data_IF_794437433720
#
_entry.id   IF_794437433720
#
_cell.length_a   1.000
_cell.length_b   1.000
_cell.length_c   1.000
_cell.angle_alpha   90.00
_cell.angle_beta   90.00
_cell.angle_gamma   90.00
#
_symmetry.space_group_name_H-M   'P 1'
#
loop_
_entity.id
_entity.type
_entity.pdbx_description
1 polymer ?
#
# COMPACT_ATOMS: atom_id res chain seq x y z
N UNK A 1 13.50 0.90 -7.53
CA UNK A 1 12.98 -0.59 -6.46
C UNK A 1 11.91 -1.31 -6.98
N UNK A 2 11.90 -2.12 -6.85
CA UNK A 2 9.59 -2.33 -7.31
C UNK A 2 9.62 -3.12 -6.10
N UNK A 3 7.53 -3.13 -5.94
CA UNK A 3 7.36 -3.88 -5.03
C UNK A 3 5.94 -4.17 -5.84
N UNK A 4 5.37 -5.43 -5.27
CA UNK A 4 4.19 -5.99 -6.21
C UNK A 4 2.80 -5.68 -5.58
N UNK A 5 1.80 -5.01 -6.41
CA UNK A 5 0.34 -4.85 -5.76
C UNK A 5 -0.27 -6.38 -4.77
N UNK A 6 -1.06 -5.73 -4.33
CA UNK A 6 -1.81 -7.11 -3.64
C UNK A 6 -2.67 -7.83 -4.81
N UNK A 7 -2.95 -6.99 -6.24
CA UNK A 7 -3.44 -8.27 -7.07
C UNK A 7 -2.11 -10.00 -7.55
N UNK A 8 -0.87 -9.28 -7.54
CA UNK A 8 0.36 -10.06 -7.96
C UNK A 8 0.21 -11.23 -6.43
N UNK A 9 0.12 -10.78 -5.82
CA UNK A 9 0.56 -11.46 -4.05
C UNK A 9 -0.52 -12.81 -4.08
N UNK A 10 -1.83 -12.50 -4.70
CA UNK A 10 -3.00 -13.18 -4.39
C UNK A 10 -2.39 -14.37 -5.72
N UNK A 11 -2.73 -13.82 -6.86
CA UNK A 11 -3.07 -14.54 -8.16
C UNK A 11 -1.48 -15.88 -7.98
N UNK A 12 -0.24 -15.22 -7.89
CA UNK A 12 0.78 -16.27 -7.84
C UNK A 12 0.65 -17.58 -7.24
N UNK A 13 0.05 -17.03 -6.01
CA UNK A 13 -0.30 -18.44 -4.74
C UNK A 13 -1.55 -19.16 -5.35
N UNK A 14 -2.66 -18.83 -6.51
CA UNK A 14 -3.22 -19.72 -6.84
C UNK A 14 -3.32 -20.97 -7.30
N UNK A 15 -3.26 -21.83 -7.46
CA UNK A 15 -3.32 -23.10 -8.31
C UNK A 15 -3.70 -23.09 -9.93
N UNK A 16 -4.93 -22.30 -10.07
CA UNK A 16 -5.74 -22.10 -11.34
C UNK A 16 -5.33 -20.64 -11.85
N UNK A 17 -4.35 -19.96 -10.68
CA UNK A 17 -4.76 -18.00 -11.08
C UNK A 17 -3.66 -18.08 -12.78
N UNK A 18 -4.06 -16.71 -12.77
CA UNK A 18 -3.71 -15.99 -14.01
C UNK A 18 -2.07 -16.01 -14.48
N UNK A 19 -1.26 -16.33 -13.41
CA UNK A 19 0.04 -16.17 -13.06
C UNK A 19 0.95 -17.63 -13.27
N UNK A 20 1.15 -17.91 -14.46
CA UNK A 20 2.04 -19.34 -14.48
C UNK A 20 3.45 -19.62 -14.05
N UNK A 21 3.74 -20.67 -13.27
CA UNK A 21 4.65 -20.64 -12.57
C UNK A 21 6.32 -20.29 -13.19
N UNK A 22 6.14 -20.80 -14.38
CA UNK A 22 7.39 -20.81 -15.23
C UNK A 22 7.26 -19.40 -15.20
N UNK A 23 6.97 -18.48 -15.89
CA UNK A 23 6.80 -17.38 -15.97
C UNK A 23 7.76 -16.56 -14.49
N UNK A 24 6.45 -17.12 -13.60
CA UNK A 24 6.71 -16.50 -12.51
C UNK A 24 8.30 -16.64 -11.79
N UNK A 25 8.67 -18.00 -12.09
CA UNK A 25 9.91 -18.34 -12.00
C UNK A 25 11.22 -17.47 -12.69
N UNK A 26 10.91 -17.30 -14.31
CA UNK A 26 11.68 -16.03 -14.79
C UNK A 26 11.53 -14.87 -14.48
N UNK A 27 10.44 -14.36 -14.49
CA UNK A 27 10.31 -13.06 -13.63
C UNK A 27 10.63 -12.70 -12.26
N UNK A 28 10.68 -13.32 -11.56
CA UNK A 28 11.20 -13.58 -9.78
C UNK A 28 12.93 -13.37 -10.36
N UNK A 29 13.39 -14.58 -11.46
CA UNK A 29 14.62 -14.49 -11.33
C UNK A 29 15.12 -13.00 -11.80
N UNK A 30 14.53 -12.27 -12.82
CA UNK A 30 15.03 -11.73 -13.51
C UNK A 30 15.34 -10.18 -12.49
N UNK A 31 14.04 -9.98 -11.71
CA UNK A 31 13.97 -8.87 -10.88
C UNK A 31 14.63 -8.86 -9.91
N UNK A 32 15.25 -10.28 -9.19
CA UNK A 32 16.26 -10.41 -8.47
C UNK A 32 17.67 -9.33 -9.26
N UNK A 33 17.28 -9.71 -9.96
CA UNK A 33 19.17 -9.21 -10.88
C UNK A 33 19.23 -7.75 -10.67
N UNK A 34 17.87 -7.17 -11.63
CA UNK A 34 17.33 -5.80 -12.13
C UNK A 34 17.18 -4.76 -11.23
N UNK A 35 16.28 -5.48 -9.98
CA UNK A 35 15.57 -4.73 -8.92
C UNK A 35 16.19 -4.54 -7.74
N UNK A 36 16.19 -3.65 -6.71
CA UNK A 36 16.16 -3.94 -5.14
C UNK A 36 14.76 -3.80 -4.69
N UNK A 37 14.21 -5.06 -4.44
CA UNK A 37 12.84 -5.40 -4.04
C UNK A 37 12.59 -4.31 -2.63
N UNK A 38 11.32 -3.92 -2.73
CA UNK A 38 10.47 -3.60 -1.26
C UNK A 38 9.35 -4.00 -1.23
N UNK A 39 8.61 -3.62 -0.35
CA UNK A 39 7.19 -3.72 0.55
C UNK A 39 6.03 -2.76 0.45
N UNK A 40 5.27 -2.31 -0.67
CA UNK A 40 4.86 -1.15 -0.02
C UNK A 40 3.98 -1.72 1.17
N UNK A 41 3.55 -0.28 2.46
CA UNK A 41 2.80 -0.37 3.15
C UNK A 41 1.33 -1.21 3.06
N UNK A 42 1.27 -0.26 1.75
CA UNK A 42 -0.30 -0.31 1.32
C UNK A 42 -0.60 -2.33 1.12
N UNK A 43 -0.08 -2.97 0.33
CA UNK A 43 -0.20 -3.99 -0.01
C UNK A 43 0.48 -4.99 1.29
N UNK A 44 1.02 -4.76 2.41
CA UNK A 44 1.15 -5.38 3.21
C UNK A 44 -0.32 -5.03 4.30
N UNK A 45 -1.24 -3.47 4.28
CA UNK A 45 -1.90 -3.88 5.06
C UNK A 45 -3.13 -4.67 4.52
N UNK A 46 -3.13 -4.17 3.17
CA UNK A 46 -4.49 -5.61 2.46
C UNK A 46 -4.05 -6.93 2.85
N UNK A 47 -3.36 -7.50 2.89
CA UNK A 47 -3.08 -8.89 3.06
C UNK A 47 -3.38 -9.06 4.24
N UNK A 48 -2.93 -8.02 5.02
CA UNK A 48 -3.18 -7.77 6.56
C UNK A 48 -4.76 -7.95 7.14
N UNK A 49 -5.33 -7.32 6.60
CA UNK A 49 -7.18 -6.98 6.60
C UNK A 49 -7.73 -8.36 5.52
N UNK A 50 -7.23 -8.59 5.22
CA UNK A 50 -7.72 -10.39 4.17
C UNK A 50 -7.68 -10.95 5.26
N UNK A 51 -6.36 -11.69 5.83
CA UNK A 51 -5.85 -12.39 6.74
C UNK A 51 -6.75 -12.17 7.69
N UNK A 52 -6.78 -11.27 9.07
CA UNK A 52 -7.75 -10.76 9.94
C UNK A 52 -9.32 -11.23 9.36
N UNK A 53 -9.91 -11.07 8.35
CA UNK A 53 -11.05 -11.14 7.85
C UNK A 53 -11.44 -12.93 7.31
N UNK A 54 -10.29 -13.46 6.96
CA UNK A 54 -10.70 -14.92 6.13
C UNK A 54 -10.68 -15.68 7.36
N UNK A 55 -11.42 -17.10 7.86
CA UNK A 55 -11.86 -17.69 8.52
C UNK A 55 -10.28 -18.33 9.00
N UNK A 56 -10.10 -18.71 9.62
CA UNK A 56 -8.95 -19.49 10.99
C UNK A 56 -8.91 -21.18 9.76
N UNK A 57 -10.17 -21.77 9.96
CA UNK A 57 -9.36 -23.12 8.48
C UNK A 57 -8.82 -22.91 7.33
N UNK A 58 -8.87 -21.58 7.21
CA UNK A 58 -8.21 -21.03 5.76
C UNK A 58 -7.23 -20.21 6.16
N UNK A 59 -6.82 -20.18 7.27
CA UNK A 59 -5.24 -19.53 8.26
C UNK A 59 -3.78 -19.90 7.10
N UNK A 60 -3.92 -21.42 6.73
CA UNK A 60 -2.39 -21.14 5.59
C UNK A 60 -3.11 -20.66 4.31
N UNK A 61 -4.29 -21.09 3.97
CA UNK A 61 -3.69 -20.28 2.77
C UNK A 61 -4.21 -18.27 2.15
N UNK A 62 -4.75 -18.39 3.78
CA UNK A 62 -4.40 -16.96 3.41
C UNK A 62 -3.46 -15.97 4.02
N UNK A 63 -2.39 -17.07 4.79
CA UNK A 63 -0.94 -16.54 4.88
C UNK A 63 -0.09 -16.79 3.33
N UNK A 64 -0.21 -17.83 2.77
CA UNK A 64 0.42 -17.73 1.44
C UNK A 64 0.94 -16.32 0.89
N UNK A 65 0.08 -15.51 0.19
CA UNK A 65 0.22 -14.48 -0.15
C UNK A 65 1.44 -13.23 0.42
N UNK A 66 1.39 -13.37 1.97
CA UNK A 66 2.36 -13.12 2.88
C UNK A 66 4.01 -13.31 2.32
N UNK A 67 3.76 -14.88 2.13
CA UNK A 67 4.96 -15.09 1.58
C UNK A 67 6.07 -14.19 0.30
N UNK A 68 5.16 -14.14 -0.71
CA UNK A 68 5.38 -13.33 -1.42
C UNK A 68 6.42 -12.25 -1.50
N UNK A 69 5.92 -11.61 -0.35
CA UNK A 69 6.58 -10.23 0.15
C UNK A 69 8.09 -10.29 0.88
N UNK A 70 7.53 -12.03 1.46
CA UNK A 70 9.06 -12.50 2.02
C UNK A 70 9.99 -12.92 0.75
N UNK A 71 9.22 -12.87 -0.26
CA UNK A 71 10.27 -13.46 -1.50
C UNK A 71 12.05 -13.49 -1.52
N UNK A 72 12.09 -12.06 -1.35
CA UNK A 72 13.86 -11.55 -0.42
C UNK A 72 13.61 -11.00 0.62
N UNK A 73 14.74 -11.75 1.19
CA UNK A 73 14.82 -11.30 2.79
C UNK A 73 15.45 -9.81 3.00
N UNK A 74 16.12 -9.30 2.29
CA UNK A 74 16.39 -7.59 2.23
C UNK A 74 15.74 -6.83 1.63
N UNK A 75 14.08 -7.20 1.15
CA UNK A 75 13.20 -5.96 1.14
C UNK A 75 12.85 -5.46 1.69
N UNK A 76 12.75 -3.98 1.36
CA UNK A 76 12.74 -2.61 1.57
C UNK A 76 11.38 -2.51 2.28
N UNK A 77 10.76 -2.57 3.34
CA UNK A 77 9.48 -2.52 4.01
C UNK A 77 9.64 -0.31 3.61
N UNK A 78 8.30 -0.02 2.58
CA UNK A 78 8.24 1.43 2.55
C UNK A 78 7.24 1.92 3.89
N UNK A 79 7.80 3.32 4.20
CA UNK A 79 6.87 3.94 5.04
C UNK A 79 5.42 4.14 4.54
N UNK A 80 4.32 4.13 5.61
CA UNK A 80 3.24 5.19 5.03
C UNK A 80 3.07 6.29 4.02
N UNK A 81 2.61 6.42 2.52
CA UNK A 81 2.75 7.07 1.86
C UNK A 81 2.94 8.28 1.78
N UNK A 82 2.13 8.81 2.89
CA UNK A 82 2.32 10.41 3.24
C UNK A 82 3.70 10.50 4.12
N UNK A 83 4.36 9.86 4.82
CA UNK A 83 5.36 9.91 5.69
C UNK A 83 6.59 9.87 4.53
N UNK A 84 6.63 8.73 3.94
CA UNK A 84 7.51 8.39 2.84
C UNK A 84 7.75 10.01 1.65
N UNK A 85 6.43 9.88 1.12
CA UNK A 85 6.37 11.56 0.24
C UNK A 85 7.11 12.32 0.89
N UNK A 86 6.69 13.05 2.10
CA UNK A 86 7.56 13.87 3.09
C UNK A 86 8.90 14.19 3.12
N UNK A 87 8.94 13.10 3.31
CA UNK A 87 10.48 12.39 3.64
C UNK A 87 11.29 12.57 2.47
N UNK A 88 11.04 11.65 1.40
CA UNK A 88 11.71 12.12 0.10
C UNK A 88 11.68 12.91 -0.53
N UNK A 89 10.24 13.63 -0.83
CA UNK A 89 10.42 15.23 -1.52
C UNK A 89 11.42 16.26 -0.79
N UNK A 90 10.66 16.34 0.92
CA UNK A 90 10.95 17.31 1.19
C UNK A 90 12.57 17.17 1.71
N UNK A 91 12.76 16.23 2.21
CA UNK A 91 14.21 15.86 3.39
C UNK A 91 13.84 16.26 4.62
N UNK A 92 12.48 16.14 5.16
CA UNK A 92 11.73 16.49 6.20
C UNK A 92 11.65 14.96 7.35
N UNK A 93 11.57 14.63 8.32
CA UNK A 93 10.96 14.03 9.23
C UNK A 93 9.67 13.99 9.13
N UNK A 94 8.53 12.95 9.02
CA UNK A 94 7.14 13.37 9.42
C UNK A 94 6.71 12.21 9.89
N UNK A 95 5.67 12.28 10.87
CA UNK A 95 5.16 11.15 11.67
C UNK A 95 3.63 11.61 11.53
N UNK A 96 2.54 10.59 11.72
CA UNK A 96 1.28 10.68 11.63
C UNK A 96 0.64 11.66 12.95
N UNK A 97 -0.12 12.71 13.20
CA UNK A 97 -0.14 13.69 14.11
C UNK A 97 -0.71 12.38 14.96
N UNK A 98 -1.40 11.68 14.92
CA UNK A 98 -1.81 10.74 15.92
C UNK A 98 -1.27 9.82 16.79
N UNK A 99 0.52 9.68 16.01
CA UNK A 99 1.76 8.75 16.47
C UNK A 99 2.55 10.10 17.15
N UNK A 100 2.38 10.99 17.52
CA UNK A 100 3.06 12.21 17.75
C UNK A 100 3.64 11.72 19.23
N UNK A 101 2.57 11.11 20.34
CA UNK A 101 2.88 11.69 21.70
C UNK A 101 3.64 10.26 22.62
N UNK A 102 4.05 9.17 21.43
CA UNK A 102 4.21 8.15 22.01
C UNK A 102 5.34 6.99 21.32
N UNK A 103 6.04 7.86 19.93
CA UNK A 103 6.97 7.34 18.94
C UNK A 103 7.22 6.35 19.87
N UNK A 104 7.22 4.67 18.92
CA UNK A 104 7.89 3.63 19.52
C UNK A 104 9.56 3.63 19.38
N UNK A 105 10.22 3.53 20.35
CA UNK A 105 11.79 3.34 20.57
C UNK A 105 12.20 2.40 18.73
N UNK A 106 11.00 1.50 18.52
CA UNK A 106 11.75 0.69 17.56
C UNK A 106 10.97 1.18 15.96
N UNK A 107 12.08 1.51 15.09
CA UNK A 107 11.70 2.10 13.43
C UNK A 107 9.94 0.91 13.21
N UNK A 108 9.27 1.41 12.64
CA UNK A 108 8.28 1.01 12.00
C UNK A 108 8.28 -0.28 11.23
N UNK A 109 9.74 0.08 10.21
CA UNK A 109 9.64 -1.30 9.06
C UNK A 109 10.41 -2.48 9.95
N UNK A 110 11.01 -2.18 11.11
CA UNK A 110 11.49 -3.12 12.12
C UNK A 110 10.15 -3.85 12.86
N UNK A 111 9.48 -3.22 13.35
CA UNK A 111 7.97 -4.02 13.82
C UNK A 111 7.63 -4.78 12.67
N UNK A 112 7.08 -4.06 11.53
CA UNK A 112 6.52 -5.01 10.82
C UNK A 112 7.36 -6.11 9.77
N UNK A 113 8.55 -5.79 9.93
CA UNK A 113 9.29 -6.80 9.83
C UNK A 113 9.13 -8.51 10.98
N UNK A 114 9.04 -7.71 12.08
CA UNK A 114 8.42 -8.56 12.95
C UNK A 114 7.46 -8.94 13.04
N UNK A 115 6.49 -8.61 12.62
CA UNK A 115 5.08 -8.89 12.79
C UNK A 115 5.14 -10.05 11.68
N UNK A 116 5.38 -9.74 10.33
CA UNK A 116 5.46 -10.61 9.09
C UNK A 116 6.18 -12.01 9.40
N UNK A 117 7.45 -11.75 10.35
CA UNK A 117 7.92 -13.21 10.54
C UNK A 117 7.13 -14.19 11.97
N UNK A 118 6.45 -13.21 12.67
CA UNK A 118 5.41 -13.77 13.56
C UNK A 118 4.31 -14.51 12.45
N UNK A 119 3.63 -13.84 12.27
CA UNK A 119 2.55 -14.39 11.04
C UNK A 119 2.82 -15.18 10.20
N UNK A 120 4.12 -15.49 9.56
CA UNK A 120 4.86 -16.48 8.74
C UNK A 120 5.23 -18.27 9.96
N UNK A 121 4.84 -17.99 10.75
CA UNK A 121 5.46 -18.94 11.76
C UNK A 121 4.08 -19.08 12.93
N UNK A 122 3.29 -18.61 13.23
CA UNK A 122 2.03 -18.75 13.84
C UNK A 122 1.03 -19.40 13.47
N UNK A 123 0.44 -20.74 13.76
CA UNK A 123 -0.62 -21.66 13.23
C UNK A 123 -1.43 -21.33 13.35
N UNK A 124 -2.19 -20.34 14.25
CA UNK A 124 -3.54 -19.58 14.08
C UNK A 124 -3.37 -18.15 14.56
N UNK A 125 -4.88 -17.73 14.36
CA UNK A 125 -4.41 -16.14 14.60
C UNK A 125 -4.79 -15.88 16.33
N UNK A 126 -5.15 -16.93 17.11
CA UNK A 126 -5.35 -17.23 18.29
C UNK A 126 -3.84 -16.68 19.02
N UNK A 127 -2.65 -17.90 18.56
CA UNK A 127 -1.85 -17.76 18.44
C UNK A 127 -0.52 -16.66 18.20
N UNK A 128 -0.98 -16.00 17.09
CA UNK A 128 -0.59 -14.72 17.01
C UNK A 128 -1.29 -13.23 18.00
N UNK A 129 -1.93 -13.60 18.92
CA UNK A 129 -2.92 -12.69 19.28
C UNK A 129 -1.98 -12.81 20.90
N UNK A 130 -2.44 -14.11 21.29
CA UNK A 130 -1.41 -14.74 22.34
C UNK A 130 0.30 -14.90 22.76
N UNK A 131 0.76 -14.69 21.48
CA UNK A 131 2.02 -14.23 21.46
C UNK A 131 3.14 -15.35 20.80
N UNK A 132 3.95 -15.38 19.73
CA UNK A 132 4.96 -16.01 18.74
C UNK A 132 6.16 -16.40 19.29
N UNK A 133 6.46 -17.27 19.27
CA UNK A 133 8.03 -17.09 19.77
C UNK A 133 9.30 -17.33 18.22
N UNK A 134 9.54 -15.99 18.02
CA UNK A 134 10.17 -16.12 16.77
C UNK A 134 11.44 -16.97 17.01
N UNK A 135 12.33 -18.13 16.09
CA UNK A 135 13.13 -19.06 16.00
C UNK A 135 14.23 -19.02 16.39
N UNK A 136 14.68 -17.54 15.95
CA UNK A 136 15.94 -17.22 15.75
C UNK A 136 15.63 -15.68 16.46
N UNK A 137 15.08 -15.07 17.05
CA UNK A 137 14.70 -13.46 18.13
C UNK A 137 14.44 -14.45 19.54
N UNK A 138 15.34 -14.11 20.67
CA UNK A 138 14.66 -14.27 21.85
C UNK A 138 13.83 -13.17 22.10
N UNK A 139 12.59 -13.07 21.33
CA UNK A 139 11.26 -12.29 20.89
C UNK A 139 10.29 -13.19 21.30
N UNK A 140 8.97 -12.45 21.78
CA UNK A 140 7.51 -13.05 21.60
C UNK A 140 7.00 -11.80 21.12
N UNK A 141 6.19 -11.59 19.95
CA UNK A 141 5.91 -11.21 18.81
C UNK A 141 4.24 -11.59 19.35
N UNK A 142 3.68 -10.07 19.97
CA UNK A 142 1.64 -10.06 20.35
C UNK A 142 1.41 -8.93 19.32
N UNK A 143 0.82 -9.89 18.47
CA UNK A 143 -0.06 -8.77 17.12
C UNK A 143 -1.53 -9.45 16.87
N UNK A 144 -2.60 -8.24 17.56
CA UNK A 144 -4.06 -8.33 17.49
C UNK A 144 -4.51 -8.24 15.58
N UNK A 145 -4.77 -8.98 15.22
CA UNK A 145 -5.35 -9.13 13.70
C UNK A 145 -6.47 -8.45 13.64
N UNK A 146 -7.42 -8.22 14.57
CA UNK A 146 -8.81 -7.89 14.45
C UNK A 146 -8.82 -6.13 15.23
N UNK A 147 -8.08 -6.20 15.96
CA UNK A 147 -7.58 -4.49 16.17
C UNK A 147 -7.04 -3.56 14.88
N UNK A 148 -6.48 -4.33 14.13
CA UNK A 148 -5.61 -3.61 13.20
C UNK A 148 -6.42 -3.40 12.09
N UNK A 149 -7.71 -4.85 11.73
CA UNK A 149 -8.68 -4.37 11.24
C UNK A 149 -9.71 -3.47 10.99
N UNK A 150 -9.75 -3.44 12.54
CA UNK A 150 -10.53 -2.20 12.81
C UNK A 150 -10.59 -1.40 13.07
N UNK A 151 -9.12 -0.24 13.12
CA UNK A 151 -8.14 0.85 12.98
C UNK A 151 -8.18 0.95 11.36
N UNK A 152 -7.75 0.24 10.59
CA UNK A 152 -7.50 0.29 9.24
C UNK A 152 -9.26 0.32 8.55
N UNK A 153 -10.35 -0.36 8.81
CA UNK A 153 -11.29 -0.12 8.39
C UNK A 153 -12.32 1.34 8.81
N UNK A 154 -11.46 1.91 10.06
CA UNK A 154 -12.46 3.42 10.42
C UNK A 154 -11.42 4.48 9.29
N UNK A 155 -10.59 3.99 8.87
CA UNK A 155 -9.31 5.04 8.23
C UNK A 155 -10.37 4.99 7.11
N UNK A 156 -10.29 3.80 6.45
CA UNK A 156 -11.40 3.49 5.26
C UNK A 156 -13.06 3.80 5.08
N UNK A 157 -13.40 4.03 6.18
CA UNK A 157 -14.70 4.76 6.63
C UNK A 157 -14.43 6.60 6.54
N UNK A 158 -13.53 6.79 7.16
CA UNK A 158 -13.24 8.47 6.90
C UNK A 158 -12.97 8.79 5.91
N UNK A 159 -12.15 8.15 4.50
CA UNK A 159 -12.12 8.64 3.63
C UNK A 159 -13.58 8.68 2.83
N UNK A 160 -14.27 7.63 3.11
CA UNK A 160 -15.36 7.37 2.59
C UNK A 160 -16.80 8.33 2.38
N UNK A 161 -16.29 8.70 3.74
CA UNK A 161 -16.71 10.41 4.56
C UNK A 161 -17.12 11.45 3.70
N UNK A 162 -15.60 11.64 3.27
CA UNK A 162 -14.71 12.91 3.04
C UNK A 162 -15.51 12.84 1.40
N UNK A 163 -15.39 11.60 0.74
CA UNK A 163 -15.94 11.70 -0.81
C UNK A 163 -17.64 11.89 -0.84
N UNK A 164 -17.95 11.26 -0.25
CA UNK A 164 -19.98 11.58 0.38
C UNK A 164 -19.60 13.23 1.03
N UNK A 165 -19.03 13.55 1.38
CA UNK A 165 -18.79 15.03 1.52
C UNK A 165 -18.65 15.80 0.47
N UNK A 166 -17.95 15.24 -0.72
CA UNK A 166 -17.64 15.72 -1.69
C UNK A 166 -19.04 16.04 -2.77
N UNK A 167 -19.81 14.55 -2.81
CA UNK A 167 -21.05 14.88 -3.39
C UNK A 167 -22.01 15.51 -2.91
N UNK A 168 -22.26 15.82 -1.98
CA UNK A 168 -23.25 16.51 -0.82
C UNK A 168 -22.94 18.05 -0.84
N UNK A 169 -21.51 18.04 -1.55
CA UNK A 169 -21.28 19.98 -1.93
C UNK A 169 -20.82 20.46 -0.37
N UNK A 170 -20.73 19.76 0.68
CA UNK A 170 -20.17 19.86 1.75
C UNK A 170 -19.05 20.25 1.89
N UNK A 171 -17.93 19.74 1.30
CA UNK A 171 -16.55 19.51 1.08
C UNK A 171 -16.51 20.38 -0.06
N UNK A 172 -15.83 20.74 -0.68
CA UNK A 172 -14.89 21.57 -1.76
C UNK A 172 -13.62 20.80 -1.98
N UNK A 173 -13.89 20.14 -3.42
CA UNK A 173 -12.35 19.69 -4.01
C UNK A 173 -11.56 20.58 -4.09
N UNK A 174 -10.35 20.18 -3.45
CA UNK A 174 -9.08 20.94 -3.33
C UNK A 174 -8.64 20.68 -4.92
N UNK A 175 -7.58 21.75 -4.81
CA UNK A 175 -5.95 21.79 -6.19
C UNK A 175 -5.25 20.89 -5.52
N UNK A 176 -4.29 20.21 -6.25
CA UNK A 176 -2.92 19.63 -5.92
C UNK A 176 -2.32 20.22 -4.89
N UNK A 177 -2.28 21.65 -4.36
CA UNK A 177 -1.64 22.44 -3.73
C UNK A 177 -2.05 22.10 -1.97
N UNK A 178 -3.78 22.53 -2.30
CA UNK A 178 -4.81 22.05 -1.20
C UNK A 178 -4.71 20.84 -0.38
N UNK A 179 -4.42 19.89 -1.57
CA UNK A 179 -4.39 18.28 -1.11
C UNK A 179 -3.11 18.15 -0.15
N UNK A 180 -1.68 18.77 -0.97
CA UNK A 180 -0.28 18.83 -0.77
C UNK A 180 -0.59 19.26 0.97
N UNK A 181 -1.09 20.49 1.50
CA UNK A 181 -1.05 21.19 2.61
C UNK A 181 -2.01 20.20 3.56
N UNK A 182 -3.23 19.00 3.18
CA UNK A 182 -3.65 18.71 3.99
C UNK A 182 -2.82 17.39 4.36
N UNK A 183 -2.12 17.04 3.37
CA UNK A 183 -0.94 15.57 4.10
C UNK A 183 0.27 16.36 4.82
N UNK A 184 0.62 17.16 5.07
CA UNK A 184 1.33 18.13 5.63
C UNK A 184 0.63 17.99 7.26
N UNK A 185 -0.37 18.95 7.07
CA UNK A 185 -1.06 19.49 7.96
C UNK A 185 -1.38 17.65 8.86
N UNK A 186 -1.46 16.41 8.39
CA UNK A 186 -1.70 15.05 8.67
C UNK A 186 -0.89 14.83 9.49
N UNK A 187 0.34 14.67 8.69
CA UNK A 187 1.61 14.64 9.74
C UNK A 187 2.42 15.95 10.66
N UNK A 188 1.27 16.78 11.24
CA UNK A 188 1.61 17.67 12.24
C UNK A 188 2.91 18.64 11.39
N UNK A 189 2.82 18.81 10.31
CA UNK A 189 3.76 20.01 9.73
C UNK A 189 2.97 20.96 9.18
N UNK A 190 3.35 22.21 9.61
CA UNK A 190 2.53 23.36 8.72
C UNK A 190 2.89 23.33 7.18
N UNK A 191 1.86 23.73 6.23
CA UNK A 191 2.10 23.99 5.49
C UNK A 191 1.94 24.97 4.58
N UNK A 192 3.54 25.30 4.44
CA UNK A 192 4.20 26.21 3.76
C UNK A 192 4.11 26.28 2.34
N UNK A 193 3.76 27.24 1.52
CA UNK A 193 3.75 27.25 0.29
C UNK A 193 4.48 26.96 -0.36
N UNK A 194 5.64 26.66 -0.39
CA UNK A 194 6.74 26.32 -0.94
C UNK A 194 6.82 24.65 -0.84
N UNK A 195 6.65 24.58 0.10
CA UNK A 195 6.72 22.41 0.32
C UNK A 195 5.44 22.13 -0.60
N UNK A 196 4.02 22.56 -0.80
CA UNK A 196 2.84 22.36 -1.03
C UNK A 196 3.28 22.07 -2.86
N UNK A 197 3.96 23.49 -2.97
CA UNK A 197 4.12 23.15 -4.49
C UNK A 197 5.23 22.16 -4.67
N UNK A 198 6.03 22.16 -3.87
CA UNK A 198 7.15 21.02 -4.37
C UNK A 198 6.72 19.28 -4.19
N UNK A 199 5.65 18.95 -3.37
CA UNK A 199 4.79 18.13 -3.32
C UNK A 199 4.30 18.01 -4.20
N UNK A 200 3.13 18.42 -4.43
CA UNK A 200 2.03 18.65 -6.20
C UNK A 200 2.70 18.28 -7.37
N UNK A 201 4.42 19.20 -7.42
CA UNK A 201 4.81 19.23 -8.48
C UNK A 201 5.52 17.19 -8.59
N UNK A 202 5.64 16.70 -7.41
CA UNK A 202 5.69 15.38 -7.43
C UNK A 202 4.68 13.95 -7.33
N UNK A 203 3.57 14.41 -7.00
CA UNK A 203 2.73 13.29 -6.96
C UNK A 203 1.41 13.61 -7.76
N UNK A 204 1.60 13.83 -9.41
CA UNK A 204 0.58 14.10 -10.39
C UNK A 204 -0.04 13.27 -10.45
N UNK A 205 0.85 11.73 -10.56
CA UNK A 205 -0.34 10.54 -10.40
C UNK A 205 -1.38 10.53 -9.21
N UNK A 206 -0.76 10.50 -8.41
CA UNK A 206 -1.68 10.45 -6.79
C UNK A 206 -2.81 11.50 -7.26
N UNK A 207 -2.14 12.19 -7.23
CA UNK A 207 -3.67 14.06 -7.37
C UNK A 207 -4.26 13.58 -9.05
N UNK A 208 -4.55 13.52 -9.84
CA UNK A 208 -4.97 12.40 -11.27
C UNK A 208 -6.05 11.72 -10.52
N UNK A 209 -5.23 10.41 -10.21
CA UNK A 209 -6.44 9.54 -9.47
C UNK A 209 -7.35 10.12 -8.40
N UNK A 210 -6.81 10.97 -7.28
CA UNK A 210 -7.85 11.46 -6.35
C UNK A 210 -8.78 12.33 -6.98
N UNK A 211 -8.68 12.78 -8.37
CA UNK A 211 -9.48 13.90 -8.89
C UNK A 211 -10.46 12.97 -9.68
N UNK A 212 -9.87 12.08 -10.19
CA UNK A 212 -10.87 11.09 -10.85
C UNK A 212 -11.71 10.76 -9.75
N UNK A 213 -11.00 10.16 -8.47
CA UNK A 213 -12.26 9.65 -7.53
C UNK A 213 -13.40 11.06 -7.23
N UNK A 214 -13.03 12.01 -6.58
CA UNK A 214 -13.30 13.40 -6.93
C UNK A 214 -14.60 13.16 -8.06
N UNK A 215 -14.62 12.88 -9.04
CA UNK A 215 -15.25 13.18 -10.40
C UNK A 215 -16.50 11.41 -9.98
N UNK A 216 -15.97 11.20 -9.66
CA UNK A 216 -17.09 9.77 -9.57
C UNK A 216 -17.65 10.10 -8.14
N UNK A 217 -17.58 10.83 -7.16
CA UNK A 217 -18.25 11.25 -6.51
C UNK A 217 -19.98 12.00 -7.10
N UNK A 218 -19.57 12.49 -8.03
CA UNK A 218 -20.61 13.24 -8.90
C UNK A 218 -21.37 12.16 -9.34
N UNK A 219 -21.10 11.00 -9.79
CA UNK A 219 -21.55 9.48 -9.82
C UNK A 219 -22.48 9.07 -9.10
N UNK A 220 -23.92 9.05 -9.19
CA UNK A 220 -24.76 8.09 -8.30
C UNK A 220 -24.47 6.82 -8.02
N UNK A 221 -24.09 6.18 -9.33
CA UNK A 221 -24.15 4.64 -9.21
C UNK A 221 -22.40 4.45 -8.47
N UNK A 222 -21.74 5.05 -8.32
CA UNK A 222 -20.80 4.79 -7.71
C UNK A 222 -20.71 5.16 -5.80
N UNK A 223 -20.86 3.58 -5.37
CA UNK A 223 -21.27 3.78 -3.72
C UNK A 223 -19.76 3.66 -3.00
N UNK A 224 -19.39 5.00 -2.61
CA UNK A 224 -17.93 4.96 -1.66
C UNK A 224 -18.27 4.25 -0.55
N UNK A 225 -19.02 3.54 -0.04
CA UNK A 225 -18.91 2.49 1.15
C UNK A 225 -19.42 0.97 0.80
N UNK A 226 -19.37 0.65 -0.63
CA UNK A 226 -18.97 -0.54 -1.42
C UNK A 226 -17.82 -0.89 -1.43
N UNK A 227 -17.68 -2.24 -0.77
CA UNK A 227 -16.31 -2.94 -0.83
C UNK A 227 -15.61 -2.90 -1.96
N UNK A 228 -16.14 -3.04 -3.23
CA UNK A 228 -15.31 -2.85 -4.15
C UNK A 228 -15.17 -1.44 -4.89
N UNK A 229 -15.16 -0.36 -4.30
CA UNK A 229 -15.05 1.01 -4.44
C UNK A 229 -13.89 1.74 -3.13
N UNK A 230 -14.07 0.68 -2.05
CA UNK A 230 -12.82 1.19 -0.89
C UNK A 230 -11.77 0.84 -1.02
N UNK A 231 -11.68 -0.12 -2.31
CA UNK A 231 -9.93 -0.63 -2.80
C UNK A 231 -9.61 0.56 -3.76
N UNK A 232 -10.13 1.20 -3.97
CA UNK A 232 -9.76 2.60 -5.29
C UNK A 232 -9.11 3.43 -4.52
N UNK A 233 -9.29 3.60 -2.92
CA UNK A 233 -8.76 4.74 -2.20
C UNK A 233 -7.04 3.76 -1.79
N UNK A 234 -7.46 2.34 -1.58
CA UNK A 234 -5.77 1.81 -1.44
C UNK A 234 -5.14 1.88 -2.26
N UNK A 235 -5.42 1.52 -3.52
CA UNK A 235 -4.77 2.06 -4.37
C UNK A 235 -4.11 3.30 -5.09
N UNK A 236 -4.51 4.50 -4.58
CA UNK A 236 -4.18 5.62 -5.06
C UNK A 236 -3.42 6.49 -3.66
N UNK A 237 -3.18 5.48 -3.17
CA UNK A 237 -2.30 5.59 -2.06
C UNK A 237 -1.13 4.89 -2.25
N UNK A 238 -0.79 3.84 -3.23
CA UNK A 238 0.05 3.31 -3.95
C UNK A 238 1.02 4.48 -4.84
N UNK A 239 0.55 5.08 -5.35
CA UNK A 239 0.54 5.96 -6.55
C UNK A 239 1.78 7.32 -5.96
N UNK A 240 1.94 6.96 -4.26
CA UNK A 240 2.45 7.80 -3.42
C UNK A 240 4.10 8.46 -3.21
N UNK A 241 4.44 6.69 -3.54
CA UNK A 241 5.74 6.18 -3.78
C UNK A 241 6.31 6.90 -5.38
N UNK A 242 5.38 6.93 -6.19
CA UNK A 242 6.04 7.63 -6.97
C UNK A 242 6.84 8.48 -7.12
N UNK A 243 6.32 9.25 -6.10
CA UNK A 243 7.64 10.35 -6.26
C UNK A 243 9.15 10.27 -5.96
N UNK A 244 9.76 9.17 -5.85
CA UNK A 244 10.86 8.64 -6.71
C UNK A 244 10.63 7.85 -7.73
N UNK A 245 10.91 8.54 -8.95
CA UNK A 245 10.93 7.97 -9.89
C UNK A 245 12.10 6.61 -10.28
N UNK A 246 12.23 6.03 -9.17
CA UNK A 246 13.07 4.70 -9.80
C UNK A 246 12.03 3.94 -8.70
N UNK A 247 11.14 3.67 -8.17
CA UNK A 247 10.13 3.11 -7.59
C UNK A 247 9.00 2.78 -8.76
N UNK A 248 9.38 1.80 -8.80
CA UNK A 248 8.02 0.52 -9.86
C UNK A 248 7.16 -0.19 -9.26
N UNK A 249 5.97 -0.09 -9.46
CA UNK A 249 5.19 -1.18 -9.04
C UNK A 249 4.87 -2.00 -10.13
N UNK A 250 4.45 -3.34 -9.80
CA UNK A 250 3.92 -4.45 -10.71
C UNK A 250 2.55 -4.99 -10.15
N UNK A 251 1.69 -4.70 -11.30
CA UNK A 251 0.12 -5.06 -10.75
C UNK A 251 -0.33 -5.77 -12.00
N UNK A 252 -1.70 -6.62 -11.81
CA UNK A 252 -2.13 -7.17 -12.66
C UNK A 252 -3.58 -6.34 -13.17
N UNK A 253 -3.85 -5.49 -12.47
CA UNK A 253 -4.82 -4.41 -12.74
C UNK A 253 -4.56 -3.71 -13.83
N UNK A 254 -5.19 -3.47 -15.03
CA UNK A 254 -5.18 -2.61 -16.08
C UNK A 254 -5.95 -1.16 -15.47
N UNK A 255 -6.62 -1.66 -14.89
CA UNK A 255 -7.63 0.01 -14.31
C UNK A 255 -7.14 1.04 -13.74
N UNK A 256 -5.72 0.36 -12.95
CA UNK A 256 -4.64 1.30 -12.41
C UNK A 256 -4.11 1.68 -13.53
N UNK A 257 -3.29 1.08 -14.52
CA UNK A 257 -2.74 1.68 -15.43
C UNK A 257 -3.54 3.03 -16.04
N UNK A 258 -4.57 2.44 -16.36
CA UNK A 258 -5.62 3.54 -17.06
C UNK A 258 -5.72 4.92 -16.23
N UNK A 259 -6.35 4.53 -15.24
CA UNK A 259 -6.28 5.66 -14.09
C UNK A 259 -5.03 6.40 -14.09
N UNK A 260 -3.48 6.31 -14.32
CA UNK A 260 -2.46 6.49 -14.41
C UNK A 260 -1.97 7.35 -15.61
N UNK A 261 -3.00 7.34 -16.64
CA UNK A 261 -2.61 7.71 -18.22
C UNK A 261 -2.51 8.80 -17.94
N UNK A 262 -1.25 9.71 -18.98
CA UNK A 262 -0.98 11.25 -19.16
C UNK A 262 -0.14 11.69 -17.78
N UNK A 263 -0.31 10.84 -17.02
CA UNK A 263 1.37 11.04 -15.57
C UNK A 263 2.59 10.61 -16.53
N UNK A 264 3.39 11.74 -16.12
CA UNK A 264 4.98 11.16 -16.10
C UNK A 264 5.31 10.42 -15.53
N UNK A 265 4.51 10.11 -14.19
CA UNK A 265 4.75 8.77 -13.35
C UNK A 265 4.22 7.35 -13.93
N UNK A 266 3.83 7.44 -15.23
CA UNK A 266 2.59 6.27 -15.58
C UNK A 266 3.71 5.27 -16.25
N UNK A 267 5.15 5.49 -16.54
CA UNK A 267 6.01 4.25 -16.43
C UNK A 267 6.80 3.35 -15.36
N UNK A 268 6.08 4.00 -13.93
CA UNK A 268 6.30 3.52 -12.79
C UNK A 268 5.47 2.50 -12.44
N UNK A 269 4.37 2.27 -13.38
CA UNK A 269 3.01 0.96 -13.33
C UNK A 269 3.85 0.24 -14.13
N UNK A 270 3.86 -1.50 -13.96
CA UNK A 270 4.28 -2.65 -14.65
C UNK A 270 3.02 -3.38 -15.16
N UNK A 271 2.31 -3.49 -16.06
CA UNK A 271 1.28 -4.34 -15.75
C UNK A 271 1.96 -5.59 -15.98
N UNK A 272 1.42 -6.91 -15.27
CA UNK A 272 2.38 -7.86 -15.08
C UNK A 272 2.74 -8.86 -16.51
N UNK A 273 1.37 -8.97 -17.63
CA UNK A 273 1.25 -9.52 -18.87
C UNK A 273 2.32 -8.64 -19.75
N UNK A 274 2.00 -7.56 -19.93
CA UNK A 274 3.62 -6.79 -20.75
C UNK A 274 4.66 -6.95 -20.54
N UNK A 275 4.80 -7.08 -19.26
CA UNK A 275 6.63 -7.06 -18.20
C UNK A 275 6.94 -8.60 -18.49
N UNK A 276 6.05 -9.70 -18.50
CA UNK A 276 6.73 -11.17 -19.10
C UNK A 276 7.05 -10.97 -19.96
N UNK A 277 6.04 -10.83 -21.20
CA UNK A 277 6.24 -10.42 -22.48
C UNK A 277 7.22 -10.23 -22.62
N UNK A 278 8.17 -9.24 -22.15
CA UNK A 278 9.32 -8.30 -22.88
C UNK A 278 10.09 -8.95 -21.98
N UNK A 279 10.17 -9.87 -21.40
CA UNK A 279 11.29 -10.84 -20.85
C UNK A 279 11.43 -12.09 -21.77
N UNK A 280 10.42 -12.64 -22.67
CA UNK A 280 10.54 -13.31 -23.64
C UNK A 280 11.23 -12.70 -25.13
N UNK A 281 10.91 -11.54 -25.36
CA UNK A 281 12.36 -11.22 -26.29
C UNK A 281 13.76 -11.29 -26.04
#
# INVERSE_FOLDING_TARGET
MLFFDTSICLEVVKKKGNINRDDWRRLTKYIRHTYRCCVSWVTWKELLVRLSRGEDQYWEQNREPLRVLRWKRDAVLLEKPPIFTIKHVLGVDAAPKAELDGRPAIPLSEQISAVLDAILVARNKIELKEGVKLPRKNQIIVFDLDHFDLFESSTRLEYANLLQGLRDGIIIRSDSTGLSAWILHQCGLTPYTEHCEKLSSRLDAAYRYHFWLSDQAKNPNYDFHDKRHLGDWDDAQQLFYFCDRRIHMLTLDRNFVDRTEGSPQAPQVLLYSEFVNSLAS
#
